data_IF_859779879385
#
_entry.id   IF_859779879385
#
_cell.length_a   1.000
_cell.length_b   1.000
_cell.length_c   1.000
_cell.angle_alpha   90.00
_cell.angle_beta   90.00
_cell.angle_gamma   90.00
#
_symmetry.space_group_name_H-M   'P 1'
#
loop_
_entity.id
_entity.type
_entity.pdbx_description
1 polymer ?
#
# COMPACT_ATOMS: atom_id res chain seq x y z
N UNK A 1 -5.27 -9.99 -15.33
CA UNK A 1 -4.80 -8.31 -15.04
C UNK A 1 -6.59 -7.33 -15.06
N UNK A 2 -7.18 -7.58 -16.26
CA UNK A 2 -8.39 -6.75 -15.69
C UNK A 2 -9.42 -6.46 -14.29
N UNK A 3 -9.30 -8.35 -13.99
CA UNK A 3 -10.12 -8.37 -12.70
C UNK A 3 -9.50 -7.39 -11.95
N UNK A 4 -7.96 -7.55 -11.64
CA UNK A 4 -7.55 -6.92 -10.47
C UNK A 4 -7.53 -5.35 -10.61
N UNK A 5 -8.03 -4.96 -11.98
CA UNK A 5 -7.40 -3.62 -12.12
C UNK A 5 -9.28 -2.74 -11.43
N UNK A 6 -10.27 -3.71 -12.06
CA UNK A 6 -11.57 -3.66 -11.21
C UNK A 6 -11.75 -3.73 -10.43
N UNK A 7 -11.16 -4.65 -9.25
CA UNK A 7 -11.80 -4.64 -8.21
C UNK A 7 -10.54 -3.95 -7.31
N UNK A 8 -9.26 -3.32 -8.27
CA UNK A 8 -8.49 -2.54 -7.10
C UNK A 8 -9.41 -0.90 -7.06
N UNK A 9 -9.90 -0.32 -8.36
CA UNK A 9 -10.56 0.52 -8.23
C UNK A 9 -11.97 0.66 -7.48
N UNK A 10 -12.51 -0.38 -7.53
CA UNK A 10 -13.88 -0.49 -6.82
C UNK A 10 -13.42 -0.69 -5.01
N UNK A 11 -12.35 -1.58 -4.60
CA UNK A 11 -11.73 -1.11 -3.23
C UNK A 11 -11.36 0.03 -2.77
N UNK A 12 -11.01 1.16 -3.70
CA UNK A 12 -10.81 2.38 -3.20
C UNK A 12 -12.22 3.54 -2.87
N UNK A 13 -13.08 2.83 -4.41
CA UNK A 13 -14.66 3.74 -4.43
C UNK A 13 -15.30 3.57 -3.04
N UNK A 14 -15.36 2.21 -2.91
CA UNK A 14 -15.98 1.90 -1.47
C UNK A 14 -15.69 2.30 0.03
N UNK A 15 -14.30 2.95 -0.11
CA UNK A 15 -13.60 3.90 1.38
C UNK A 15 -14.88 4.95 1.29
N UNK A 16 -15.66 5.57 0.47
CA UNK A 16 -16.40 6.84 0.36
C UNK A 16 -15.41 8.28 0.99
N UNK A 17 -14.48 8.16 0.46
CA UNK A 17 -13.36 9.01 0.56
C UNK A 17 -12.20 9.44 -0.01
N UNK A 18 -12.32 10.55 -0.67
CA UNK A 18 -11.78 11.20 -1.64
C UNK A 18 -9.85 10.94 -1.39
N UNK A 19 -9.76 11.06 0.05
CA UNK A 19 -7.83 10.92 0.53
C UNK A 19 -7.35 9.12 0.50
N UNK A 20 -8.79 8.14 0.73
CA UNK A 20 -8.32 7.02 0.60
C UNK A 20 -8.29 6.66 -0.80
N UNK A 21 -8.87 7.67 -1.56
CA UNK A 21 -9.32 6.48 -3.17
C UNK A 21 -7.65 5.96 -3.54
N UNK A 22 -6.79 6.67 -3.38
CA UNK A 22 -5.66 6.33 -4.26
C UNK A 22 -4.54 5.47 -3.68
N UNK A 23 -4.72 5.28 -2.16
CA UNK A 23 -3.93 4.56 -1.35
C UNK A 23 -4.64 2.98 -1.25
N UNK A 24 -5.74 3.16 -1.22
CA UNK A 24 -6.72 1.86 -1.23
C UNK A 24 -6.97 1.23 -2.65
N UNK A 25 -6.77 2.07 -3.80
CA UNK A 25 -6.70 1.76 -5.31
C UNK A 25 -5.28 0.69 -5.49
N UNK A 26 -4.02 1.71 -4.70
CA UNK A 26 -3.16 1.04 -4.94
C UNK A 26 -2.75 0.12 -4.28
N UNK A 27 -3.11 -0.60 -2.87
CA UNK A 27 -3.36 -1.78 -2.00
C UNK A 27 -4.07 -2.88 -2.55
N UNK A 28 -5.35 -2.26 -2.83
CA UNK A 28 -5.99 -3.55 -3.48
C UNK A 28 -5.24 -4.46 -4.53
N UNK A 29 -4.44 -3.22 -5.66
CA UNK A 29 -4.06 -3.86 -6.37
C UNK A 29 -2.99 -4.62 -6.56
N UNK A 30 -2.40 -4.27 -5.45
CA UNK A 30 -1.32 -5.52 -4.83
C UNK A 30 -1.74 -6.59 -3.99
N UNK A 31 -3.04 -6.39 -3.18
CA UNK A 31 -3.72 -7.58 -2.98
C UNK A 31 -3.63 -8.51 -3.70
N UNK A 32 -4.66 -7.99 -4.88
CA UNK A 32 -5.30 -8.43 -6.30
C UNK A 32 -4.06 -9.16 -6.58
N UNK A 33 -2.92 -8.86 -7.20
CA UNK A 33 -1.34 -9.40 -7.13
C UNK A 33 -0.71 -10.50 -7.15
N UNK A 34 -1.05 -10.68 -5.10
CA UNK A 34 -0.78 -11.34 -4.48
C UNK A 34 -1.51 -12.62 -4.25
N UNK A 35 -2.43 -12.44 -4.40
CA UNK A 35 -3.75 -13.30 -4.83
C UNK A 35 -3.30 -14.29 -5.58
N UNK A 36 -3.09 -13.53 -7.13
CA UNK A 36 -3.51 -14.24 -8.07
C UNK A 36 -2.23 -15.59 -8.33
N UNK A 37 -0.71 -14.88 -7.84
CA UNK A 37 0.39 -15.79 -7.46
C UNK A 37 0.32 -17.02 -6.40
N UNK A 38 -0.34 -16.70 -5.15
CA UNK A 38 -0.86 -17.39 -3.95
C UNK A 38 -1.66 -18.10 -3.92
N UNK A 39 -2.86 -17.50 -4.65
CA UNK A 39 -4.47 -18.07 -3.62
C UNK A 39 -5.02 -18.26 -2.63
N UNK A 40 -3.90 -17.39 -1.57
CA UNK A 40 -4.41 -17.39 -0.53
C UNK A 40 -5.30 -15.85 -0.33
N UNK A 41 -6.03 -15.95 0.36
CA UNK A 41 -6.94 -15.03 0.69
C UNK A 41 -6.41 -14.57 2.40
N UNK A 42 -5.78 -15.47 3.17
CA UNK A 42 -5.04 -15.41 4.33
C UNK A 42 -4.00 -13.81 4.15
N UNK A 43 -2.95 -14.16 3.06
CA UNK A 43 -2.14 -13.57 2.79
C UNK A 43 -3.12 -11.74 2.11
N UNK A 44 -4.10 -12.10 2.10
CA UNK A 44 -5.11 -10.33 1.49
C UNK A 44 -5.25 -10.11 2.64
N UNK A 45 -5.72 -10.64 3.74
CA UNK A 45 -6.24 -10.46 4.96
C UNK A 45 -5.13 -9.75 5.87
N UNK A 46 -3.82 -10.18 6.03
CA UNK A 46 -2.91 -9.64 6.50
C UNK A 46 -1.77 -8.54 6.11
N UNK A 47 -2.25 -8.65 4.62
CA UNK A 47 -1.79 -7.16 3.91
C UNK A 47 -2.97 -5.74 4.11
N UNK A 48 -4.28 -6.06 3.87
CA UNK A 48 -5.30 -5.21 4.73
C UNK A 48 -4.79 -4.78 5.46
N UNK A 49 -4.66 -5.69 6.69
CA UNK A 49 -4.42 -5.48 8.51
C UNK A 49 -3.73 -4.74 8.46
N UNK A 50 -2.65 -4.81 7.89
CA UNK A 50 -1.25 -4.40 7.92
C UNK A 50 -1.22 -2.71 7.21
N UNK A 51 -1.73 -2.33 6.26
CA UNK A 51 -2.28 -1.38 5.68
C UNK A 51 -2.98 -0.27 6.69
N UNK A 52 -4.49 -1.06 7.40
CA UNK A 52 -4.91 -0.08 8.28
C UNK A 52 -4.66 -0.13 9.74
N UNK A 53 -3.76 -1.00 10.09
CA UNK A 53 -2.67 -0.58 11.56
C UNK A 53 -1.64 0.33 11.60
N UNK A 54 -1.08 0.62 10.21
CA UNK A 54 -0.43 2.01 9.86
C UNK A 54 -1.08 2.85 9.76
N UNK A 55 -2.07 2.90 9.43
CA UNK A 55 -3.40 4.03 9.17
C UNK A 55 -3.42 4.58 10.72
N UNK A 56 -4.29 3.59 11.29
CA UNK A 56 -4.20 3.74 13.39
C UNK A 56 -3.02 4.07 13.85
N UNK A 57 -1.58 3.42 13.33
CA UNK A 57 -0.68 3.75 14.34
C UNK A 57 -0.06 5.23 13.86
N UNK A 58 -0.16 6.01 12.76
CA UNK A 58 0.21 7.02 12.58
C UNK A 58 -1.11 8.37 13.52
N UNK A 59 -2.09 7.87 13.47
CA UNK A 59 -2.85 8.46 14.57
C UNK A 59 -2.68 8.98 15.53
N UNK A 60 -1.90 7.47 16.57
CA UNK A 60 -1.26 8.06 17.90
C UNK A 60 -0.01 8.96 17.55
N UNK A 61 0.78 9.05 16.27
CA UNK A 61 1.97 9.91 16.91
C UNK A 61 1.74 11.66 16.09
N UNK A 62 0.99 11.30 15.49
CA UNK A 62 0.34 12.42 14.25
C UNK A 62 -0.85 13.28 15.64
N UNK A 63 -0.43 14.32 16.08
CA UNK A 63 -2.05 15.19 16.44
C UNK A 63 -2.48 15.85 15.71
N UNK A 64 -3.98 15.21 15.26
CA UNK A 64 -4.38 15.23 14.19
C UNK A 64 -5.31 16.77 14.21
N UNK A 65 -5.39 17.75 15.22
CA UNK A 65 -5.89 19.01 15.62
C UNK A 65 -5.30 19.88 15.32
N UNK A 66 -3.83 19.55 15.97
CA UNK A 66 -2.34 20.22 15.33
C UNK A 66 -1.82 20.04 13.93
N UNK A 67 -1.78 19.11 12.96
CA UNK A 67 -2.10 18.76 11.63
C UNK A 67 -2.70 18.64 10.88
N UNK A 68 -3.91 19.31 11.08
CA UNK A 68 -5.00 19.47 9.81
C UNK A 68 -4.84 20.91 8.81
N UNK A 69 -4.31 21.74 9.32
CA UNK A 69 -4.10 22.90 8.72
C UNK A 69 -2.05 23.10 8.17
N UNK A 70 -1.42 21.33 8.79
CA UNK A 70 -0.09 21.40 8.30
C UNK A 70 0.01 20.69 6.81
N UNK A 71 1.45 20.76 6.21
CA UNK A 71 1.61 20.01 5.02
C UNK A 71 2.30 19.14 5.61
N UNK A 72 2.44 18.03 4.75
CA UNK A 72 3.11 16.66 5.37
C UNK A 72 4.29 17.20 5.50
N UNK A 73 4.95 18.03 4.38
CA UNK A 73 6.75 18.50 5.06
C UNK A 73 6.86 19.36 6.13
N UNK A 74 5.51 20.01 7.19
CA UNK A 74 5.97 20.71 8.21
C UNK A 74 5.66 19.69 9.27
N UNK A 75 4.89 18.71 9.08
CA UNK A 75 4.74 17.78 10.01
C UNK A 75 5.61 16.74 10.84
N UNK A 76 6.71 16.39 8.80
CA UNK A 76 7.78 15.78 9.12
C UNK A 76 8.92 16.59 9.63
N UNK A 77 9.42 18.08 9.37
CA UNK A 77 10.30 18.82 9.90
C UNK A 77 11.35 19.75 8.86
N UNK A 78 10.68 19.76 7.76
CA UNK A 78 10.71 19.95 6.58
C UNK A 78 10.62 19.45 5.53
N UNK A 79 10.75 19.89 3.94
CA UNK A 79 10.95 19.10 2.83
C UNK A 79 11.91 18.48 2.45
N UNK A 80 13.06 18.49 3.51
CA UNK A 80 14.23 17.68 3.24
C UNK A 80 13.78 16.28 3.95
N UNK A 81 13.22 16.26 5.15
CA UNK A 81 13.00 14.97 5.91
C UNK A 81 11.39 14.26 5.18
N UNK A 82 10.69 14.94 4.33
CA UNK A 82 9.60 14.36 3.52
C UNK A 82 10.47 13.53 2.31
N UNK A 83 11.32 14.43 1.46
CA UNK A 83 12.00 13.75 0.37
C UNK A 83 12.06 12.68 1.05
N UNK A 84 13.21 12.63 1.76
CA UNK A 84 13.95 11.62 1.91
C UNK A 84 13.25 10.58 1.97
N UNK A 85 12.32 10.65 3.15
CA UNK A 85 10.93 9.77 3.52
C UNK A 85 9.81 9.10 2.24
N UNK A 86 9.68 9.58 1.27
CA UNK A 86 9.00 9.38 0.31
C UNK A 86 10.19 8.88 -0.57
N UNK A 87 11.54 8.78 -1.18
CA UNK A 87 12.32 8.74 -1.50
C UNK A 87 12.64 7.31 -0.96
N UNK A 88 13.02 6.99 0.18
CA UNK A 88 13.51 6.19 0.75
C UNK A 88 12.03 4.53 0.96
N UNK A 89 10.78 5.15 1.49
CA UNK A 89 9.90 4.23 1.02
C UNK A 89 9.34 4.01 -0.60
N UNK A 90 9.97 4.74 -1.39
CA UNK A 90 9.54 3.78 -3.03
C UNK A 90 10.95 2.88 -2.93
N UNK A 91 11.90 3.38 -2.88
CA UNK A 91 13.00 2.08 -2.73
C UNK A 91 12.97 0.83 -2.16
N UNK A 92 12.68 0.62 -0.96
CA UNK A 92 12.21 -0.35 -0.04
C UNK A 92 11.27 -0.97 -0.77
N UNK A 93 9.64 -0.20 -0.99
CA UNK A 93 8.62 -1.40 -1.52
C UNK A 93 8.93 -1.27 -2.94
N UNK A 94 9.97 -1.10 -3.79
CA UNK A 94 9.97 -1.33 -5.26
C UNK A 94 11.43 -3.05 -4.60
N UNK A 95 12.05 -2.67 -3.72
CA UNK A 95 13.31 -3.93 -3.23
C UNK A 95 12.27 -5.09 -2.66
N UNK A 96 11.20 -4.37 -1.84
CA UNK A 96 10.02 -5.79 -1.37
C UNK A 96 9.56 -6.09 -2.61
N UNK A 97 9.00 -5.72 -3.41
CA UNK A 97 8.19 -5.78 -4.46
C UNK A 97 9.11 -7.56 -5.60
N UNK A 98 10.11 -6.81 -5.55
CA UNK A 98 11.45 -7.43 -6.94
C UNK A 98 11.73 -8.65 -6.26
N UNK A 99 11.86 -8.92 -4.92
CA UNK A 99 12.43 -9.52 -3.75
C UNK A 99 10.87 -11.07 -3.69
N UNK A 100 9.99 -10.55 -3.67
CA UNK A 100 8.67 -11.31 -3.86
C UNK A 100 8.36 -11.79 -5.17
N UNK A 101 8.81 -11.00 -6.33
CA UNK A 101 8.36 -11.61 -7.58
C UNK A 101 8.81 -12.59 -7.76
N UNK A 102 10.75 -12.60 -7.57
CA UNK A 102 11.17 -13.33 -7.55
C UNK A 102 11.03 -14.64 -6.97
N UNK A 103 10.55 -14.92 -5.73
CA UNK A 103 9.71 -15.61 -4.82
C UNK A 103 8.70 -16.39 -5.61
N UNK A 104 7.47 -15.52 -6.05
CA UNK A 104 6.96 -16.36 -7.08
C UNK A 104 7.36 -16.92 -8.58
N UNK A 105 8.06 -16.44 -9.11
CA UNK A 105 8.65 -17.22 -10.33
C UNK A 105 9.45 -18.27 -9.34
N UNK A 106 9.88 -19.18 -8.41
CA UNK A 106 10.26 -20.16 -8.03
C UNK A 106 9.34 -21.31 -7.80
N UNK A 107 7.88 -20.14 -7.78
CA UNK A 107 6.56 -21.53 -7.53
C UNK A 107 6.11 -22.14 -8.66
N UNK A 108 5.51 -23.34 -8.74
CA UNK A 108 4.88 -24.02 -9.88
C UNK A 108 3.98 -22.88 -10.90
N UNK A 109 3.68 -22.30 -9.89
CA UNK A 109 2.46 -20.98 -10.71
C UNK A 109 3.39 -20.24 -11.58
N UNK A 110 4.13 -19.54 -10.52
CA UNK A 110 5.25 -18.92 -11.88
C UNK A 110 5.81 -19.18 -12.75
N UNK A 111 6.21 -20.47 -13.04
CA UNK A 111 6.26 -21.01 -14.37
C UNK A 111 5.24 -21.22 -15.85
N UNK A 112 3.84 -20.81 -15.20
CA UNK A 112 2.77 -21.15 -15.89
C UNK A 112 2.06 -19.31 -16.40
N UNK A 113 2.29 -18.60 -15.80
CA UNK A 113 2.57 -17.02 -15.84
C UNK A 113 3.01 -16.23 -17.17
#
# INVERSE_FOLDING_TARGET
TKAIVVSSLLFGVIHLNPAQFVGGALVGGFMGWVYFHTRSVLATILIHASFNLTAFAESYFIDVEEAIDMSYAEILGGMTNYVLLICGSIILTLGCVFLLHKEFEKSPLGLQA
#
